data_IF_503123047723
#
_entry.id   IF_503123047723
#
_cell.length_a   1.000
_cell.length_b   1.000
_cell.length_c   1.000
_cell.angle_alpha   90.00
_cell.angle_beta   90.00
_cell.angle_gamma   90.00
#
_symmetry.space_group_name_H-M   'P 1'
#
loop_
_entity.id
_entity.type
_entity.pdbx_description
1 polymer ?
#
# COMPACT_ATOMS: atom_id res chain seq x y z
N UNK A 1 -14.65 -6.42 1.03
CA UNK A 1 -13.62 -7.25 1.82
C UNK A 1 -12.84 -7.08 2.98
N UNK A 2 -12.32 -8.11 3.63
CA UNK A 2 -11.57 -7.32 4.43
C UNK A 2 -10.69 -6.49 4.48
N UNK A 3 -10.25 -5.54 4.96
CA UNK A 3 -9.12 -4.79 5.45
C UNK A 3 -7.77 -5.13 4.91
N UNK A 4 -7.62 -6.44 5.80
CA UNK A 4 -6.38 -7.44 5.96
C UNK A 4 -6.46 -8.62 5.55
N UNK A 5 -5.99 -9.75 5.36
CA UNK A 5 -6.02 -10.87 4.79
C UNK A 5 -5.06 -11.54 6.08
N UNK A 6 -5.83 -11.66 7.49
CA UNK A 6 -4.78 -12.19 8.69
C UNK A 6 -4.71 -13.75 8.35
N UNK A 7 -5.09 -14.32 7.14
CA UNK A 7 -4.04 -15.82 7.24
C UNK A 7 -2.83 -15.78 7.00
N UNK A 8 -2.64 -14.79 6.01
CA UNK A 8 -0.93 -14.15 5.17
C UNK A 8 -0.39 -14.06 6.03
N UNK A 9 -1.01 -12.26 7.27
CA UNK A 9 -0.43 -11.91 8.19
C UNK A 9 0.48 -13.07 9.19
N UNK A 10 -0.47 -14.41 9.53
CA UNK A 10 -0.47 -15.20 10.49
C UNK A 10 0.77 -15.91 10.14
N UNK A 11 0.86 -16.48 8.47
CA UNK A 11 1.66 -17.12 8.57
C UNK A 11 3.17 -16.34 8.13
N UNK A 12 3.62 -14.88 7.88
CA UNK A 12 4.19 -13.78 7.86
C UNK A 12 4.70 -14.02 9.74
N UNK A 13 3.76 -13.81 10.21
CA UNK A 13 4.54 -14.11 12.07
C UNK A 13 4.56 -15.05 12.42
N UNK A 14 4.72 -16.31 11.96
CA UNK A 14 5.31 -17.11 12.24
C UNK A 14 6.49 -18.06 11.60
N UNK A 15 6.55 -17.65 10.69
CA UNK A 15 7.75 -17.78 9.65
C UNK A 15 8.98 -16.63 10.00
N UNK A 16 8.55 -15.35 10.16
CA UNK A 16 9.24 -13.93 10.66
C UNK A 16 9.27 -14.12 12.37
N UNK A 17 8.79 -14.59 12.70
CA UNK A 17 8.39 -14.12 14.22
C UNK A 17 9.05 -12.68 14.61
N UNK A 18 10.02 -12.61 14.86
CA UNK A 18 10.30 -10.58 15.46
C UNK A 18 11.12 -9.75 14.28
N UNK A 19 11.36 -10.34 13.16
CA UNK A 19 11.45 -9.80 12.11
C UNK A 19 10.57 -8.96 11.33
N UNK A 20 9.51 -9.38 11.62
CA UNK A 20 8.02 -8.98 11.04
C UNK A 20 7.80 -7.84 11.03
N UNK A 21 8.45 -7.15 12.60
CA UNK A 21 8.41 -6.07 13.09
C UNK A 21 9.07 -5.06 11.74
N UNK A 22 10.34 -5.26 11.34
CA UNK A 22 11.07 -4.74 10.68
C UNK A 22 10.97 -4.33 9.22
N UNK A 23 10.36 -6.00 8.76
CA UNK A 23 9.58 -6.00 7.53
C UNK A 23 8.61 -5.00 7.86
N UNK A 24 7.84 -4.80 8.46
CA UNK A 24 6.73 -3.39 8.41
C UNK A 24 7.27 -1.87 8.50
N UNK A 25 8.04 -1.95 9.22
CA UNK A 25 8.76 -0.71 9.31
C UNK A 25 9.35 -0.04 8.11
N UNK A 26 10.00 -1.33 7.24
CA UNK A 26 10.70 -1.09 6.04
C UNK A 26 9.24 -0.63 5.02
N UNK A 27 8.36 -1.65 5.16
CA UNK A 27 7.52 -1.39 4.07
C UNK A 27 6.69 0.37 4.47
N UNK A 28 6.28 0.63 5.46
CA UNK A 28 5.86 1.69 5.90
C UNK A 28 6.83 2.98 5.73
N UNK A 29 7.89 2.68 5.58
CA UNK A 29 9.02 3.80 4.91
C UNK A 29 9.02 3.93 3.61
N UNK A 30 9.38 2.89 2.77
CA UNK A 30 9.28 2.76 1.35
C UNK A 30 7.94 3.44 0.87
N UNK A 31 6.90 3.08 1.22
CA UNK A 31 5.68 3.19 1.03
C UNK A 31 5.50 4.81 0.79
N UNK A 32 5.51 5.16 2.17
CA UNK A 32 5.94 7.08 2.56
C UNK A 32 6.62 7.79 1.12
N UNK A 33 7.73 7.27 0.93
CA UNK A 33 8.53 7.97 -0.05
C UNK A 33 7.92 7.82 -1.25
N UNK A 34 7.35 5.97 -1.69
CA UNK A 34 6.47 6.72 -3.19
C UNK A 34 5.33 6.48 -3.17
N UNK A 35 4.46 7.21 -2.06
CA UNK A 35 3.11 8.18 -1.67
C UNK A 35 3.80 9.68 -2.38
N UNK A 36 4.95 10.30 -1.96
CA UNK A 36 5.64 11.42 -2.47
C UNK A 36 5.51 11.49 -3.94
N UNK A 37 6.26 10.12 -4.58
CA UNK A 37 6.56 10.01 -5.99
C UNK A 37 5.15 10.03 -6.64
N UNK A 38 3.87 9.40 -6.34
CA UNK A 38 2.83 9.37 -7.00
C UNK A 38 2.43 10.63 -6.53
N UNK A 39 2.24 11.55 -6.02
CA UNK A 39 1.61 13.25 -5.98
C UNK A 39 2.49 13.37 -6.64
N UNK A 40 3.69 13.60 -7.08
CA UNK A 40 4.37 14.32 -7.83
C UNK A 40 4.27 13.59 -9.35
N UNK A 41 4.36 12.71 -9.36
CA UNK A 41 3.75 12.16 -10.80
C UNK A 41 1.84 12.92 -11.16
N UNK A 42 1.09 12.93 -10.37
CA UNK A 42 -0.22 13.45 -10.66
C UNK A 42 0.23 14.73 -10.94
N UNK A 43 1.11 15.70 -10.00
CA UNK A 43 0.65 17.14 -10.21
C UNK A 43 1.33 17.00 -12.04
N UNK A 44 2.77 16.25 -12.33
CA UNK A 44 3.15 16.64 -13.40
C UNK A 44 2.72 15.94 -14.28
N UNK A 45 1.17 15.30 -14.14
CA UNK A 45 0.71 14.24 -15.71
C UNK A 45 1.75 13.52 -15.95
N UNK A 46 2.45 13.22 -15.05
CA UNK A 46 3.51 11.37 -15.73
C UNK A 46 2.87 10.05 -15.23
N UNK A 47 1.90 10.07 -16.55
CA UNK A 47 1.15 8.65 -15.99
C UNK A 47 2.34 7.52 -15.86
N UNK A 48 3.23 7.53 -16.92
CA UNK A 48 4.38 5.83 -16.32
C UNK A 48 5.16 6.42 -15.18
N UNK A 49 5.49 7.40 -14.58
CA UNK A 49 6.08 7.32 -12.94
C UNK A 49 4.85 6.76 -12.50
N UNK A 50 3.32 7.39 -12.14
CA UNK A 50 2.18 7.06 -11.44
C UNK A 50 1.74 5.40 -12.11
N UNK A 51 2.02 5.13 -13.08
CA UNK A 51 1.92 3.75 -13.40
C UNK A 51 2.33 2.54 -12.12
N UNK A 52 3.98 2.73 -12.94
CA UNK A 52 5.45 2.24 -12.25
C UNK A 52 5.21 2.15 -10.55
N UNK A 53 5.38 3.21 -9.86
CA UNK A 53 5.35 3.73 -8.80
C UNK A 53 4.45 3.00 -7.96
N UNK A 54 2.48 2.42 -8.94
CA UNK A 54 1.87 1.85 -8.38
C UNK A 54 1.34 0.76 -8.04
N UNK A 55 2.18 0.07 -9.20
CA UNK A 55 2.01 -1.03 -9.83
C UNK A 55 3.39 -1.78 -8.20
N UNK A 56 4.61 -1.24 -8.09
CA UNK A 56 5.31 -1.70 -7.19
C UNK A 56 4.66 -1.71 -5.99
N UNK A 57 3.97 -0.58 -5.15
CA UNK A 57 3.54 -0.59 -3.88
C UNK A 57 2.17 -1.41 -3.61
N UNK A 58 1.45 -1.63 -4.66
CA UNK A 58 0.08 -2.86 -4.64
C UNK A 58 1.04 -4.47 -4.86
N UNK A 59 2.16 -4.48 -5.38
CA UNK A 59 2.44 -5.68 -4.81
C UNK A 59 3.07 -5.74 -3.41
N UNK A 60 3.86 -4.77 -3.02
CA UNK A 60 3.98 -4.84 -1.07
C UNK A 60 3.13 -4.92 -0.32
N UNK A 61 1.74 -3.94 -0.95
CA UNK A 61 0.36 -4.16 0.03
C UNK A 61 -0.32 -5.26 0.13
N UNK A 62 -0.48 -6.35 -1.12
CA UNK A 62 -0.48 -7.61 -1.13
C UNK A 62 0.38 -8.82 -0.78
N UNK A 63 1.55 -8.38 -0.49
CA UNK A 63 2.34 -9.63 0.40
C UNK A 63 2.25 -9.12 1.71
N UNK A 64 1.92 -8.29 2.42
CA UNK A 64 1.55 -8.13 3.73
C UNK A 64 0.49 -8.42 3.88
N UNK A 65 -0.35 -9.04 2.86
CA UNK A 65 -2.13 -9.15 3.12
C UNK A 65 -2.69 -8.06 3.51
N UNK A 66 -2.09 -6.67 3.06
CA UNK A 66 -3.22 -5.30 2.82
C UNK A 66 -4.01 -5.15 1.53
N UNK A 67 -4.90 -5.90 1.62
CA UNK A 67 -5.57 -6.60 0.48
C UNK A 67 -6.47 -5.13 -0.64
N UNK A 68 -7.02 -4.43 0.62
CA UNK A 68 -7.62 -3.22 0.22
C UNK A 68 -6.69 -2.04 -0.18
N UNK A 69 -5.79 -2.20 0.94
CA UNK A 69 -4.81 -1.14 -0.52
C UNK A 69 -4.10 -1.40 -1.31
N UNK A 70 -4.19 -2.76 -1.65
CA UNK A 70 -3.56 -3.52 -2.35
C UNK A 70 -4.46 -2.81 -4.48
N UNK A 71 -5.38 -3.02 -3.01
CA UNK A 71 -6.35 -2.50 -4.40
C UNK A 71 -6.75 -1.32 -5.21
N UNK A 72 -6.08 -0.24 -3.87
CA UNK A 72 -6.40 1.42 -4.36
C UNK A 72 -5.15 1.67 -5.09
N UNK A 73 -4.10 1.08 -5.08
CA UNK A 73 -3.03 1.30 -5.99
C UNK A 73 -2.94 0.08 -7.17
N UNK A 74 -3.67 -0.75 -7.12
CA UNK A 74 -3.98 -1.00 -8.70
C UNK A 74 -4.89 0.04 -9.39
N UNK A 75 -6.21 0.31 -8.86
CA UNK A 75 -6.61 1.60 -9.36
C UNK A 75 -5.59 2.91 -9.66
N UNK A 76 -4.51 3.45 -8.75
CA UNK A 76 -3.97 4.64 -9.56
C UNK A 76 -3.16 3.52 -10.66
N UNK A 77 -2.07 2.83 -10.71
CA UNK A 77 -1.72 2.03 -11.64
C UNK A 77 -2.79 1.77 -12.91
N UNK A 78 -3.97 1.82 -12.95
CA UNK A 78 -5.05 1.67 -14.07
C UNK A 78 -4.92 3.09 -14.70
N UNK A 79 -5.22 4.36 -13.42
CA UNK A 79 -5.14 5.58 -14.38
C UNK A 79 -3.53 5.54 -14.77
N UNK A 80 -2.49 5.39 -14.40
CA UNK A 80 -1.33 5.74 -15.04
C UNK A 80 -1.66 4.88 -16.21
N UNK A 81 -1.78 3.57 -16.44
CA UNK A 81 -2.06 2.89 -17.51
C UNK A 81 -2.80 4.02 -19.32
N UNK A 82 -3.55 4.21 -18.11
CA UNK A 82 -4.43 5.10 -19.31
C UNK A 82 -4.59 6.49 -19.10
N UNK A 83 -3.04 7.06 -18.67
CA UNK A 83 -2.94 8.45 -18.88
C UNK A 83 -4.41 9.29 -18.24
N UNK A 84 -5.22 8.86 -17.16
CA UNK A 84 -6.71 9.14 -16.95
C UNK A 84 -6.06 9.77 -15.56
N UNK A 85 -6.23 11.67 -15.71
CA UNK A 85 -5.72 12.23 -14.43
C UNK A 85 -7.34 12.87 -13.94
N UNK A 86 -8.34 12.15 -14.57
CA UNK A 86 -9.90 13.11 -13.92
C UNK A 86 -9.78 12.30 -12.26
N UNK A 87 -9.84 12.71 -11.76
CA UNK A 87 -10.40 12.78 -10.06
C UNK A 87 -9.56 11.98 -9.61
N UNK A 88 -8.33 12.25 -10.01
CA UNK A 88 -7.28 11.00 -9.23
C UNK A 88 -6.69 11.61 -7.73
N UNK A 89 -6.96 12.87 -7.45
CA UNK A 89 -6.52 13.71 -6.50
C UNK A 89 -7.24 12.98 -5.35
N UNK A 90 -8.72 12.30 -5.54
CA UNK A 90 -9.64 11.59 -4.91
C UNK A 90 -9.10 10.45 -4.71
N UNK A 91 -8.40 9.66 -5.47
CA UNK A 91 -8.28 8.15 -5.87
C UNK A 91 -7.08 7.96 -4.94
N UNK A 92 -6.11 9.18 -4.95
CA UNK A 92 -5.10 9.05 -4.12
C UNK A 92 -5.00 9.37 -2.91
N UNK A 93 -6.10 10.54 -2.49
CA UNK A 93 -6.11 10.82 -1.38
C UNK A 93 -7.15 9.18 -0.51
N UNK A 94 -7.98 8.91 -1.11
CA UNK A 94 -7.85 7.41 -0.38
C UNK A 94 -7.39 6.18 -0.53
N UNK A 95 -6.34 6.09 -1.30
CA UNK A 95 -5.06 5.15 -0.90
C UNK A 95 -4.33 5.87 0.44
N UNK A 96 -4.03 6.60 0.77
CA UNK A 96 -3.64 7.28 1.58
C UNK A 96 -4.19 7.38 2.60
N UNK A 97 -5.16 7.02 2.87
CA UNK A 97 -5.85 6.94 4.25
C UNK A 97 -6.14 4.94 4.42
N UNK A 98 -6.48 4.61 3.44
CA UNK A 98 -6.25 3.23 3.40
C UNK A 98 -4.89 2.53 4.14
N UNK A 99 -3.44 3.10 3.66
CA UNK A 99 -2.46 3.08 3.59
C UNK A 99 -2.57 3.12 5.11
N UNK A 100 -3.12 4.76 5.61
CA UNK A 100 -2.61 5.02 7.49
C UNK A 100 -3.68 3.94 8.48
N UNK A 101 -5.09 3.59 7.46
CA UNK A 101 -5.83 2.36 8.44
C UNK A 101 -4.84 0.80 8.18
N UNK A 102 -4.47 0.57 7.02
CA UNK A 102 -3.67 -0.49 6.97
C UNK A 102 -2.74 -0.76 8.01
N UNK A 103 -1.75 0.13 7.71
CA UNK A 103 -1.05 0.48 8.59
C UNK A 103 -1.00 0.36 10.28
N UNK A 104 -2.16 0.68 10.80
CA UNK A 104 -2.66 0.82 12.29
C UNK A 104 -3.35 -0.70 12.66
N UNK A 105 -4.08 -0.86 11.49
CA UNK A 105 -4.52 -2.35 11.66
C UNK A 105 -3.30 -3.36 11.94
N UNK A 106 -2.39 -3.35 11.23
CA UNK A 106 -1.48 -4.43 11.09
C UNK A 106 -0.71 -4.42 12.17
N UNK A 107 -0.20 -3.48 12.98
CA UNK A 107 0.52 -3.24 14.43
C UNK A 107 -0.29 -3.57 15.53
N UNK A 108 -1.35 -3.06 15.32
CA UNK A 108 -2.31 -3.34 16.58
C UNK A 108 -2.41 -4.84 16.60
N UNK A 109 -2.55 -5.84 15.43
CA UNK A 109 -2.88 -7.01 15.48
C UNK A 109 -1.66 -7.69 15.69
N UNK A 110 0.02 -6.81 15.24
CA UNK A 110 0.91 -7.67 15.89
C UNK A 110 1.11 -7.50 17.58
N UNK A 111 0.54 -6.50 17.78
CA UNK A 111 0.75 -6.42 19.55
C UNK A 111 -0.05 -7.00 20.45
N UNK A 112 -0.71 -8.02 19.90
CA UNK A 112 -1.78 -8.85 20.37
C UNK A 112 -0.76 -10.09 20.71
N UNK A 113 -0.69 -10.42 21.74
CA UNK A 113 -0.07 -11.56 22.47
C UNK A 113 -0.55 -12.80 21.60
N UNK A 114 0.55 -13.89 21.15
CA UNK A 114 0.12 -15.12 20.62
C UNK A 114 -0.76 -16.39 21.36
#
# INVERSE_FOLDING_TARGET
MPALNLSLLEELRGFMEDDVLALIDEFEVDTRERLATLEQAIENHDAETLRTAAHTMKGGAASLGADNLAQHFRGLELRGRDASFQNIQQDFSNAQRCFTEAMMLIRKWLAEPK
#
